data_IF_655707068085
#
_entry.id   IF_655707068085
#
_cell.length_a   1.000
_cell.length_b   1.000
_cell.length_c   1.000
_cell.angle_alpha   90.00
_cell.angle_beta   90.00
_cell.angle_gamma   90.00
#
_symmetry.space_group_name_H-M   'P 1'
#
loop_
_entity.id
_entity.type
_entity.pdbx_description
1 polymer ?
#
# COMPACT_ATOMS: atom_id res chain seq x y z
N UNK A 1 1.38 -11.94 -25.93
CA UNK A 1 0.53 -12.56 -24.95
C UNK A 1 0.21 -11.59 -24.20
N UNK A 2 -1.26 -11.16 -24.44
CA UNK A 2 -1.89 -10.29 -23.14
C UNK A 2 -2.68 -10.92 -22.15
N UNK A 3 -2.33 -11.05 -20.95
CA UNK A 3 -2.88 -11.40 -19.68
C UNK A 3 -4.43 -11.09 -19.59
N UNK A 4 -5.09 -11.80 -19.97
CA UNK A 4 -6.62 -12.05 -19.83
C UNK A 4 -7.03 -11.21 -18.43
N UNK A 5 -6.16 -11.36 -17.83
CA UNK A 5 -6.98 -10.55 -16.28
C UNK A 5 -6.72 -9.34 -15.62
N UNK A 6 -6.27 -8.56 -16.59
CA UNK A 6 -6.22 -6.82 -16.38
C UNK A 6 -6.98 -6.00 -16.99
N UNK A 7 -7.64 -6.12 -18.01
CA UNK A 7 -8.62 -5.14 -18.62
C UNK A 7 -10.08 -4.94 -17.73
N UNK A 8 -10.12 -5.58 -16.61
CA UNK A 8 -11.12 -4.97 -15.83
C UNK A 8 -11.34 -2.98 -15.35
N UNK A 9 -11.59 -2.22 -15.92
CA UNK A 9 -11.45 -0.77 -15.47
C UNK A 9 -12.90 -0.84 -14.97
N UNK A 10 -12.45 -0.33 -13.51
CA UNK A 10 -13.71 0.01 -12.65
C UNK A 10 -14.51 1.26 -13.12
N UNK A 11 -15.50 1.32 -12.86
CA UNK A 11 -16.53 2.73 -12.63
C UNK A 11 -16.20 3.33 -11.02
N UNK A 12 -15.45 4.33 -11.45
CA UNK A 12 -14.93 5.27 -10.16
C UNK A 12 -16.19 6.03 -9.96
N UNK A 13 -16.96 6.27 -8.70
CA UNK A 13 -17.97 7.06 -8.47
C UNK A 13 -17.49 8.57 -7.81
N UNK A 14 -18.05 9.53 -8.73
CA UNK A 14 -17.64 10.56 -8.55
C UNK A 14 -18.65 11.01 -6.50
N UNK A 15 -17.19 11.71 -6.26
CA UNK A 15 -17.45 12.68 -5.12
C UNK A 15 -17.88 13.69 -5.25
N UNK A 16 -18.64 14.13 -4.49
CA UNK A 16 -19.50 15.38 -4.27
C UNK A 16 -18.89 15.96 -3.20
N UNK A 17 -18.01 17.43 -3.29
CA UNK A 17 -17.20 18.16 -2.16
C UNK A 17 -18.23 18.81 -1.45
N UNK A 18 -18.94 18.57 -0.48
CA UNK A 18 -20.00 19.59 0.38
C UNK A 18 -19.14 20.25 1.29
N UNK A 19 -19.92 21.70 1.56
CA UNK A 19 -18.54 22.12 2.86
C UNK A 19 -18.73 21.86 3.82
N UNK A 20 -19.75 20.87 4.58
CA UNK A 20 -19.89 20.42 5.55
C UNK A 20 -19.42 19.23 5.41
N UNK A 21 -18.72 18.27 4.51
CA UNK A 21 -17.94 17.03 4.57
C UNK A 21 -16.43 17.57 5.28
N UNK A 22 -16.20 16.87 6.34
CA UNK A 22 -15.30 16.32 6.84
C UNK A 22 -13.59 15.66 6.25
N UNK A 23 -13.21 16.07 6.43
CA UNK A 23 -11.71 15.60 5.97
C UNK A 23 -11.68 13.61 5.51
N UNK A 24 -11.89 13.55 7.06
CA UNK A 24 -12.02 11.65 7.21
C UNK A 24 -13.05 11.53 6.52
N UNK A 25 -14.22 12.00 6.07
CA UNK A 25 -15.09 11.17 5.05
C UNK A 25 -14.61 11.57 3.93
N UNK A 26 -13.86 12.05 3.38
CA UNK A 26 -13.48 12.76 1.85
C UNK A 26 -12.73 11.88 2.14
N UNK A 27 -11.92 11.22 2.67
CA UNK A 27 -10.74 10.13 3.06
C UNK A 27 -10.95 8.81 2.58
N UNK A 28 -12.59 8.33 3.28
CA UNK A 28 -12.92 7.21 3.45
C UNK A 28 -13.61 7.01 2.12
N UNK A 29 -13.89 7.86 1.38
CA UNK A 29 -14.96 7.87 0.59
C UNK A 29 -13.25 7.21 -1.48
N UNK A 30 -12.23 8.48 -0.87
CA UNK A 30 -11.47 7.97 -1.78
C UNK A 30 -10.84 6.77 -2.21
N UNK A 31 -10.64 6.22 -0.06
CA UNK A 31 -10.12 5.20 -0.22
C UNK A 31 -10.75 3.68 -0.70
N UNK A 32 -12.06 3.84 -0.24
CA UNK A 32 -12.70 2.64 -1.10
C UNK A 32 -12.88 2.87 -2.94
N UNK A 33 -13.72 4.06 -3.19
CA UNK A 33 -13.22 3.98 -4.63
C UNK A 33 -12.32 3.87 -5.48
N UNK A 34 -11.22 3.65 -4.98
CA UNK A 34 -9.49 3.77 -5.24
C UNK A 34 -9.23 2.22 -5.09
N UNK A 35 -9.94 1.38 -4.37
CA UNK A 35 -9.62 0.06 -3.10
C UNK A 35 -8.05 0.55 -3.02
N UNK A 36 -7.90 1.77 -1.91
CA UNK A 36 -6.58 2.13 -1.70
C UNK A 36 -6.61 1.97 0.00
N UNK A 37 -6.01 0.96 0.33
CA UNK A 37 -6.03 0.40 2.06
C UNK A 37 -5.01 1.53 2.70
N UNK A 38 -4.36 2.49 1.91
CA UNK A 38 -3.57 2.88 3.07
C UNK A 38 -4.58 4.60 3.39
N UNK A 39 -5.23 4.27 3.92
CA UNK A 39 -5.78 5.90 4.44
C UNK A 39 -5.19 6.97 5.35
N UNK A 40 -3.88 6.50 5.68
CA UNK A 40 -2.99 7.29 6.26
C UNK A 40 -2.23 8.32 5.08
N UNK A 41 -1.67 7.62 4.10
CA UNK A 41 -1.48 8.33 3.02
C UNK A 41 -1.91 9.47 2.01
N UNK A 42 -3.13 8.84 1.84
CA UNK A 42 -4.29 9.51 1.12
C UNK A 42 -4.85 11.24 2.15
N UNK A 43 -4.88 10.83 3.40
CA UNK A 43 -4.74 11.96 4.28
C UNK A 43 -3.70 13.01 4.57
N UNK A 44 -2.45 12.06 4.37
CA UNK A 44 -1.18 12.99 4.15
C UNK A 44 -1.25 14.14 2.97
N UNK A 45 -1.43 13.08 1.89
CA UNK A 45 -1.43 14.12 0.53
C UNK A 45 -2.60 14.77 0.35
N UNK A 46 -3.91 14.60 0.92
CA UNK A 46 -4.89 16.29 1.43
C UNK A 46 -4.47 17.19 2.08
N UNK A 47 -3.61 16.38 2.90
CA UNK A 47 -3.17 18.02 3.88
C UNK A 47 -2.21 18.17 3.03
N UNK A 48 -1.47 18.10 2.62
CA UNK A 48 -0.20 18.54 1.22
C UNK A 48 -0.67 19.39 0.37
N UNK A 49 -1.78 18.78 -0.69
CA UNK A 49 -2.11 19.29 -1.58
C UNK A 49 -3.37 20.39 -1.12
N UNK A 50 -3.82 20.18 -0.55
CA UNK A 50 -5.57 20.60 -0.01
C UNK A 50 -6.48 19.73 -0.93
N UNK A 51 -7.96 19.44 -0.37
CA UNK A 51 -8.80 18.65 -0.83
C UNK A 51 -9.05 19.22 -2.27
N UNK A 52 -8.92 20.41 -2.99
CA UNK A 52 -9.40 20.78 -4.61
C UNK A 52 -8.62 19.80 -5.47
N UNK A 53 -6.90 20.30 -4.94
CA UNK A 53 -6.21 19.72 -5.95
C UNK A 53 -6.39 18.11 -6.19
N UNK A 54 -6.44 17.77 -4.24
CA UNK A 54 -6.58 16.13 -4.55
C UNK A 54 -8.01 15.60 -5.20
N UNK A 55 -9.05 16.60 -5.35
CA UNK A 55 -10.00 16.07 -6.13
C UNK A 55 -10.01 16.30 -7.67
N UNK A 56 -9.43 17.25 -8.11
CA UNK A 56 -8.57 16.82 -9.98
C UNK A 56 -8.01 15.41 -9.86
N UNK A 57 -6.70 15.45 -9.24
CA UNK A 57 -6.46 14.04 -9.49
C UNK A 57 -7.69 13.12 -9.22
N UNK A 58 -8.24 12.79 -8.62
CA UNK A 58 -9.16 11.73 -8.57
C UNK A 58 -9.96 11.74 -9.77
N UNK A 59 -10.66 13.21 -10.23
CA UNK A 59 -11.30 13.12 -11.37
C UNK A 59 -10.36 12.84 -12.63
N UNK A 60 -9.49 12.84 -12.29
CA UNK A 60 -8.25 12.81 -13.38
C UNK A 60 -8.58 10.51 -13.70
N UNK A 61 -7.63 10.58 -12.35
CA UNK A 61 -7.61 8.90 -12.44
C UNK A 61 -9.23 8.37 -12.39
N UNK A 62 -10.30 8.79 -12.36
CA UNK A 62 -11.57 8.15 -12.68
C UNK A 62 -12.04 8.45 -14.68
N UNK A 63 -11.78 9.40 -15.18
CA UNK A 63 -11.09 9.17 -16.72
C UNK A 63 -10.33 8.50 -17.05
N UNK A 64 -9.19 8.66 -16.47
CA UNK A 64 -8.18 7.49 -16.96
C UNK A 64 -8.89 5.88 -17.24
N UNK A 65 -9.21 5.55 -15.63
CA UNK A 65 -10.17 4.23 -15.82
C UNK A 65 -11.05 4.14 -16.53
N UNK A 66 -12.26 4.79 -17.03
CA UNK A 66 -12.83 5.03 -18.03
C UNK A 66 -12.43 4.74 -19.50
N UNK A 67 -11.21 5.14 -19.82
CA UNK A 67 -10.12 4.93 -21.10
C UNK A 67 -9.72 3.76 -21.22
N UNK A 68 -9.99 2.97 -19.88
CA UNK A 68 -8.86 1.61 -19.94
C UNK A 68 -7.79 1.15 -18.92
N UNK A 69 -7.63 2.66 -18.09
CA UNK A 69 -6.43 2.61 -17.25
C UNK A 69 -5.36 3.06 -17.71
N UNK A 70 -4.43 2.77 -16.71
CA UNK A 70 -2.89 3.28 -17.23
C UNK A 70 -1.61 1.36 -17.13
N UNK A 71 -0.86 1.11 -17.96
CA UNK A 71 -0.15 0.15 -17.83
C UNK A 71 1.06 0.21 -16.97
N UNK A 72 1.64 -0.22 -15.98
CA UNK A 72 3.32 -0.75 -14.98
C UNK A 72 4.07 0.18 -16.69
N UNK A 73 4.78 0.72 -15.61
CA UNK A 73 6.34 1.37 -16.55
C UNK A 73 7.25 -0.24 -17.38
N UNK A 74 7.06 -1.30 -16.86
CA UNK A 74 7.29 -2.07 -17.55
C UNK A 74 6.06 -3.29 -18.49
N UNK A 75 5.30 -2.79 -18.70
CA UNK A 75 3.68 -3.12 -19.34
C UNK A 75 3.11 -4.18 -18.78
N UNK A 76 4.00 -4.67 -17.61
CA UNK A 76 3.37 -6.19 -17.35
C UNK A 76 2.31 -6.51 -16.81
N UNK A 77 1.59 -5.31 -16.94
CA UNK A 77 0.23 -5.52 -16.09
C UNK A 77 -0.48 -4.04 -16.20
N UNK A 78 -1.69 -3.89 -15.78
CA UNK A 78 -2.49 -2.98 -15.62
C UNK A 78 -2.03 -2.34 -13.90
N UNK A 79 -2.22 -0.83 -14.06
CA UNK A 79 -2.42 -0.39 -12.43
C UNK A 79 -3.72 -0.46 -12.41
N UNK A 80 -3.70 -0.89 -10.68
CA UNK A 80 -4.78 -0.53 -10.05
C UNK A 80 -5.29 1.03 -9.91
N UNK A 81 -6.74 1.56 -9.97
CA UNK A 81 -7.16 2.61 -9.70
C UNK A 81 -6.06 3.61 -8.86
N UNK A 82 -5.79 3.16 -7.36
CA UNK A 82 -5.17 3.81 -6.67
C UNK A 82 -3.72 3.90 -6.96
N UNK A 83 -3.08 2.97 -7.41
CA UNK A 83 -1.44 3.15 -8.30
C UNK A 83 -1.83 4.14 -9.70
N UNK A 84 -2.93 4.20 -10.21
CA UNK A 84 -3.20 5.06 -10.97
C UNK A 84 -2.93 6.41 -10.17
N UNK A 85 -3.79 7.04 -9.50
CA UNK A 85 -3.80 8.17 -8.46
C UNK A 85 -3.03 8.54 -7.90
N UNK A 86 -2.07 7.69 -7.86
CA UNK A 86 -0.19 7.68 -6.87
C UNK A 86 0.52 8.32 -8.07
N UNK A 87 0.87 7.64 -8.95
CA UNK A 87 0.98 7.68 -10.19
C UNK A 87 1.16 9.38 -10.83
N UNK A 88 -0.65 9.36 -11.13
CA UNK A 88 -0.50 10.98 -11.72
C UNK A 88 0.17 12.15 -10.25
N UNK A 89 0.14 11.94 -9.33
CA UNK A 89 0.53 12.73 -8.05
C UNK A 89 1.93 12.74 -7.74
N UNK A 90 2.48 11.84 -8.33
CA UNK A 90 4.15 11.77 -8.17
C UNK A 90 5.16 12.20 -9.15
N UNK A 91 4.07 12.12 -10.84
CA UNK A 91 5.00 12.65 -12.26
C UNK A 91 4.42 14.08 -12.26
N UNK A 92 3.33 14.28 -11.72
CA UNK A 92 3.01 15.92 -12.14
C UNK A 92 4.32 16.71 -11.76
N UNK A 93 4.36 17.86 -12.42
CA UNK A 93 5.55 18.22 -12.21
C UNK A 93 5.28 19.67 -11.04
N UNK A 94 3.84 19.86 -11.29
CA UNK A 94 3.69 21.17 -10.63
C UNK A 94 2.87 20.99 -9.04
N UNK A 95 3.90 20.13 -8.82
CA UNK A 95 3.94 19.09 -6.95
C UNK A 95 5.10 19.31 -6.24
N UNK A 96 4.91 20.05 -4.94
CA UNK A 96 6.28 20.34 -4.70
C UNK A 96 6.95 19.24 -4.20
N UNK A 97 8.18 19.02 -3.96
CA UNK A 97 9.25 17.93 -3.51
C UNK A 97 8.94 17.50 -2.17
N UNK A 98 8.24 18.08 -1.31
CA UNK A 98 7.32 17.74 -0.09
C UNK A 98 6.74 16.53 -0.34
N UNK A 99 5.42 16.56 -1.51
CA UNK A 99 4.81 15.26 -1.19
C UNK A 99 5.64 14.18 -2.33
N UNK A 100 6.56 14.45 -2.54
CA UNK A 100 7.12 13.41 -2.95
C UNK A 100 7.97 12.57 -1.89
N UNK A 101 8.14 13.29 -0.93
CA UNK A 101 9.01 12.87 -0.05
C UNK A 101 7.49 12.21 1.36
N UNK A 102 7.08 12.60 1.14
CA UNK A 102 5.68 11.77 1.86
C UNK A 102 5.48 10.34 1.40
N UNK A 103 5.75 10.06 0.08
CA UNK A 103 5.56 8.61 -0.81
C UNK A 103 7.39 7.70 -0.76
N UNK A 104 8.35 8.80 -0.68
CA UNK A 104 9.59 7.94 -0.29
C UNK A 104 9.06 7.87 1.61
N UNK A 105 8.74 8.10 2.26
CA UNK A 105 8.60 7.74 3.75
C UNK A 105 7.93 6.78 3.57
N UNK A 106 6.68 6.94 3.42
CA UNK A 106 6.04 5.67 3.00
C UNK A 106 6.44 4.36 2.47
N UNK A 107 7.22 4.60 1.43
CA UNK A 107 8.19 3.32 0.64
C UNK A 107 8.88 2.80 2.01
N UNK A 108 9.45 3.78 2.71
CA UNK A 108 10.75 3.44 3.60
C UNK A 108 9.30 2.55 5.01
N UNK A 109 8.76 2.90 5.59
CA UNK A 109 7.86 2.64 6.18
C UNK A 109 7.85 1.34 6.06
N UNK A 110 7.24 0.98 4.21
CA UNK A 110 6.64 -0.11 3.84
C UNK A 110 7.88 -1.81 4.16
N UNK A 111 8.95 -0.97 3.47
CA UNK A 111 9.90 -1.88 3.79
C UNK A 111 10.95 -2.34 4.86
N UNK A 112 10.57 -1.44 6.10
CA UNK A 112 10.82 -1.38 7.61
C UNK A 112 10.21 -2.52 8.18
N UNK A 113 8.50 -2.56 7.65
CA UNK A 113 7.57 -3.87 8.21
C UNK A 113 7.87 -5.31 7.08
N UNK A 114 8.16 -4.85 6.02
CA UNK A 114 8.34 -5.97 5.36
C UNK A 114 9.46 -7.13 6.28
N UNK A 115 10.89 -6.25 6.28
CA UNK A 115 12.08 -6.82 6.74
C UNK A 115 11.70 -7.23 8.21
N UNK A 116 11.00 -6.63 9.23
CA UNK A 116 10.36 -7.19 10.43
C UNK A 116 9.53 -8.45 10.27
N UNK A 117 8.28 -8.55 9.69
CA UNK A 117 8.08 -9.58 8.83
C UNK A 117 8.54 -10.87 9.23
N UNK A 118 9.31 -10.79 7.64
CA UNK A 118 10.71 -11.54 7.34
C UNK A 118 11.09 -12.11 8.37
N UNK A 119 11.75 -11.65 9.55
CA UNK A 119 12.68 -12.23 10.70
C UNK A 119 11.65 -12.88 11.10
N UNK A 120 10.23 -12.22 11.58
CA UNK A 120 9.34 -13.02 12.28
C UNK A 120 8.34 -14.68 12.01
N UNK A 121 8.76 -14.18 10.50
CA UNK A 121 8.29 -15.80 10.06
C UNK A 121 9.38 -16.55 9.90
N UNK A 122 10.53 -16.33 9.90
CA UNK A 122 11.69 -17.14 10.08
C UNK A 122 12.04 -17.87 11.38
N UNK A 123 11.70 -16.53 12.23
CA UNK A 123 12.26 -16.97 14.06
C UNK A 123 11.03 -18.45 14.02
N UNK A 124 9.61 -17.82 13.44
CA UNK A 124 8.74 -19.01 14.20
C UNK A 124 9.25 -20.46 13.75
N UNK A 125 9.40 -19.98 11.90
CA UNK A 125 9.69 -21.24 11.45
C UNK A 125 10.43 -22.30 12.03
N UNK A 126 11.64 -21.30 12.49
CA UNK A 126 13.09 -22.48 13.11
C UNK A 126 12.37 -22.66 14.77
N UNK A 127 11.00 -21.89 15.23
CA UNK A 127 10.89 -22.64 16.26
C UNK A 127 10.18 -23.81 16.25
N UNK A 128 8.98 -23.79 15.33
CA UNK A 128 8.30 -24.95 15.15
C UNK A 128 9.32 -25.93 14.39
N UNK A 129 9.92 -25.92 13.39
CA UNK A 129 10.99 -27.06 13.30
C UNK A 129 11.61 -27.70 14.84
N UNK A 130 12.63 -26.71 15.27
CA UNK A 130 12.66 -27.14 16.85
C UNK A 130 11.76 -28.18 17.18
N UNK A 131 10.55 -27.68 17.71
CA UNK A 131 9.50 -28.26 18.13
C UNK A 131 9.63 -29.59 17.99
N UNK A 132 9.38 -29.91 16.70
CA UNK A 132 9.50 -30.78 15.32
C UNK A 132 10.04 -31.70 15.45
N UNK A 133 11.54 -31.52 15.69
CA UNK A 133 12.87 -32.19 15.78
C UNK A 133 13.12 -33.06 17.11
N UNK A 134 12.30 -32.15 18.21
CA UNK A 134 12.51 -32.66 19.51
C UNK A 134 11.43 -33.69 19.63
N UNK A 135 10.45 -33.26 18.51
CA UNK A 135 9.41 -34.50 19.25
C UNK A 135 9.27 -36.00 18.03
N UNK A 136 10.45 -35.49 17.24
CA UNK A 136 10.59 -36.85 16.50
C UNK A 136 12.25 -37.49 17.02
N UNK A 137 12.40 -36.82 18.43
CA UNK A 137 14.01 -37.76 18.82
C UNK A 137 14.68 -37.40 18.45
N UNK A 138 14.88 -36.36 16.71
CA UNK A 138 16.20 -36.15 16.00
C UNK A 138 16.95 -34.58 17.10
N UNK A 139 16.57 -34.05 18.14
CA UNK A 139 17.18 -33.37 18.52
C UNK A 139 17.20 -32.99 20.36
N UNK A 140 18.24 -33.18 21.01
CA UNK A 140 18.21 -33.30 22.56
C UNK A 140 17.88 -31.98 23.27
N UNK A 141 16.83 -32.00 24.45
CA UNK A 141 17.15 -30.66 25.18
C UNK A 141 18.18 -30.67 26.32
N UNK A 142 19.18 -30.03 25.77
CA UNK A 142 20.21 -29.90 26.51
C UNK A 142 19.51 -29.03 28.00
N UNK A 143 19.49 -29.72 28.98
CA UNK A 143 19.07 -29.31 30.49
C UNK A 143 20.06 -28.63 30.60
N UNK A 144 20.43 -27.27 30.82
CA UNK A 144 21.34 -26.29 30.52
C UNK A 144 21.57 -26.61 32.81
N UNK A 145 23.36 -27.36 32.29
CA UNK A 145 23.24 -27.85 34.07
C UNK A 145 23.62 -26.60 35.57
N UNK A 146 22.46 -26.67 36.06
CA UNK A 146 22.67 -26.47 37.13
C UNK A 146 23.95 -25.88 37.73
N UNK A 147 24.63 -24.76 37.85
CA UNK A 147 25.48 -24.14 38.52
C UNK A 147 25.46 -24.51 40.38
N UNK A 148 25.69 -25.94 40.49
CA UNK A 148 25.95 -25.92 42.04
C UNK A 148 27.38 -25.59 42.13
N UNK A 149 27.81 -24.67 43.63
CA UNK A 149 28.59 -24.48 44.06
C UNK A 149 29.46 -23.19 43.86
#
# INVERSE_FOLDING_TARGET
MEKKGDMICIHIKPINVEEENSVENIVNQISENLREPNKELISEIISALGIVRTMQYYNKTRIIEQQGGLCCKDGSRRRKPGGVFFHLIYHDTSVSESIKQIFSNEARKKYKMKKIEIKERRRKHNEELKERLIKEGLLMISNGQQKNN
#
